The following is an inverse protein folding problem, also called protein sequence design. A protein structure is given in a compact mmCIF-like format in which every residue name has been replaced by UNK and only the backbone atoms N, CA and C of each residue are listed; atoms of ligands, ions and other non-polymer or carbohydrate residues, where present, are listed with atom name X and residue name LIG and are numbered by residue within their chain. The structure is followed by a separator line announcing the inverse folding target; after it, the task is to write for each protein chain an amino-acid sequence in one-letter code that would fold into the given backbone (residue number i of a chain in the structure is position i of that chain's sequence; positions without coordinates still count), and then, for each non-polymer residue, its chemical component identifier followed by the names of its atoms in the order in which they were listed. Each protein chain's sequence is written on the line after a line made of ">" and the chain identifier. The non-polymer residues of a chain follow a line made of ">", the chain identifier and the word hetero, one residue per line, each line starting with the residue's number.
data_IF_775735921648
#
_entry.id   IF_775735921648
#
_cell.length_a   1.000
_cell.length_b   1.000
_cell.length_c   1.000
_cell.angle_alpha   90.00
_cell.angle_beta   90.00
_cell.angle_gamma   90.00
#
_symmetry.space_group_name_H-M   'P 1'
#
loop_
_entity.id
_entity.type
_entity.pdbx_description
1 polymer ?
#
# COMPACT_ATOMS: atom_id res chain seq x y z
N UNK A 1 -27.96 -22.61 -11.72
CA UNK A 1 -28.26 -20.74 -11.18
C UNK A 1 -26.49 -20.59 -11.65
N UNK A 2 -26.69 -19.76 -12.75
CA UNK A 2 -25.33 -18.73 -13.40
C UNK A 2 -25.81 -17.62 -12.93
N UNK A 3 -25.19 -16.40 -12.50
CA UNK A 3 -25.23 -15.25 -12.15
C UNK A 3 -24.30 -14.83 -12.84
N UNK A 4 -25.09 -14.07 -14.08
CA UNK A 4 -25.29 -13.01 -15.21
C UNK A 4 -24.62 -11.52 -14.43
N UNK A 5 -23.76 -10.92 -14.95
CA UNK A 5 -23.23 -9.74 -15.27
C UNK A 5 -23.70 -9.17 -16.64
N UNK A 6 -23.92 -7.59 -16.42
CA UNK A 6 -23.90 -6.62 -17.41
C UNK A 6 -22.85 -5.99 -18.02
N UNK A 7 -22.00 -5.43 -18.77
CA UNK A 7 -20.75 -5.22 -19.51
C UNK A 7 -20.09 -4.23 -17.97
N UNK A 8 -21.13 -3.33 -17.45
CA UNK A 8 -20.76 -2.58 -16.42
C UNK A 8 -20.20 -3.03 -15.69
N UNK A 9 -20.84 -3.75 -14.55
CA UNK A 9 -20.93 -4.71 -13.50
C UNK A 9 -19.56 -5.73 -14.02
N UNK A 10 -19.11 -6.68 -14.71
CA UNK A 10 -18.10 -7.25 -15.34
C UNK A 10 -16.88 -6.52 -15.40
N UNK A 11 -17.13 -5.04 -16.40
CA UNK A 11 -15.73 -4.18 -15.91
C UNK A 11 -15.48 -4.17 -14.00
N UNK A 12 -16.45 -3.80 -13.81
CA UNK A 12 -16.31 -2.95 -12.03
C UNK A 12 -15.72 -4.29 -11.15
N UNK A 13 -15.87 -5.71 -11.63
CA UNK A 13 -15.43 -7.06 -11.52
C UNK A 13 -13.75 -6.79 -11.76
N UNK A 14 -13.33 -6.96 -12.59
CA UNK A 14 -12.19 -6.83 -13.34
C UNK A 14 -11.01 -6.02 -12.58
N UNK A 15 -11.80 -4.66 -12.22
CA UNK A 15 -10.87 -4.12 -11.56
C UNK A 15 -11.02 -3.84 -9.67
N UNK A 16 -11.95 -4.28 -9.41
CA UNK A 16 -12.25 -4.95 -7.92
C UNK A 16 -11.12 -6.44 -7.99
N UNK A 17 -10.75 -7.41 -8.83
CA UNK A 17 -9.89 -8.05 -8.99
C UNK A 17 -8.81 -7.76 -8.69
N UNK A 18 -8.37 -7.05 -10.39
CA UNK A 18 -7.09 -6.25 -9.99
C UNK A 18 -6.89 -5.45 -8.59
N UNK A 19 -7.50 -4.79 -8.19
CA UNK A 19 -6.99 -4.00 -6.60
C UNK A 19 -6.80 -4.60 -5.58
N UNK A 20 -7.55 -6.33 -5.68
CA UNK A 20 -7.74 -7.02 -4.36
C UNK A 20 -6.43 -7.42 -4.51
N UNK A 21 -6.18 -8.24 -5.56
CA UNK A 21 -4.10 -8.90 -5.69
C UNK A 21 -3.53 -7.88 -5.11
N UNK A 22 -3.33 -6.41 -5.63
CA UNK A 22 -2.53 -5.41 -5.57
C UNK A 22 -2.42 -5.07 -3.64
N UNK A 23 -3.78 -4.79 -3.34
CA UNK A 23 -4.08 -4.99 -1.83
C UNK A 23 -3.80 -6.20 -1.14
N UNK A 24 -3.63 -7.32 -1.65
CA UNK A 24 -3.36 -8.30 -0.53
C UNK A 24 -1.58 -8.61 -0.80
N UNK A 25 -1.48 -8.55 -1.95
CA UNK A 25 0.20 -8.52 -1.92
C UNK A 25 1.13 -7.91 -1.01
N UNK A 26 0.42 -6.59 -0.76
CA UNK A 26 0.97 -5.43 0.18
C UNK A 26 0.57 -5.82 1.10
N UNK A 27 -0.38 -6.39 1.86
CA UNK A 27 -0.88 -6.96 2.91
C UNK A 27 0.14 -8.39 3.26
N UNK A 28 0.14 -9.51 2.80
CA UNK A 28 1.32 -10.44 2.82
C UNK A 28 2.48 -9.55 3.59
N UNK A 29 3.16 -9.00 2.60
CA UNK A 29 4.47 -8.28 2.65
C UNK A 29 4.41 -7.74 3.92
N UNK A 30 3.04 -6.51 4.43
CA UNK A 30 3.35 -5.47 5.54
C UNK A 30 2.91 -6.74 6.49
N UNK A 31 2.74 -7.80 6.60
CA UNK A 31 2.31 -8.79 7.63
C UNK A 31 3.81 -9.41 8.06
N UNK A 32 4.76 -9.89 6.81
CA UNK A 32 5.87 -11.02 7.24
C UNK A 32 6.84 -9.37 8.10
N UNK A 33 6.99 -8.54 7.53
CA UNK A 33 8.26 -7.40 8.06
C UNK A 33 7.49 -6.50 9.34
N UNK A 34 5.98 -6.43 9.46
CA UNK A 34 5.58 -6.21 10.56
C UNK A 34 5.48 -7.14 11.68
N UNK A 35 4.90 -8.59 11.38
CA UNK A 35 5.20 -9.63 12.79
C UNK A 35 3.54 -9.60 12.83
N UNK A 36 2.40 -8.55 12.70
CA UNK A 36 1.34 -8.59 12.98
C UNK A 36 0.35 -7.48 11.97
N UNK A 37 -1.28 -7.82 11.94
CA UNK A 37 -2.31 -7.48 11.22
C UNK A 37 -2.18 -6.02 11.09
N UNK A 38 -2.31 -5.47 10.36
CA UNK A 38 -2.56 -4.06 10.06
C UNK A 38 -4.02 -3.89 9.96
N UNK A 39 -4.76 -3.73 11.38
CA UNK A 39 -6.36 -3.64 11.47
C UNK A 39 -6.67 -2.68 10.74
N UNK A 40 -6.67 -1.42 10.12
CA UNK A 40 -7.06 -0.34 9.51
C UNK A 40 -7.50 -1.02 7.67
N UNK A 41 -6.65 -1.99 6.81
CA UNK A 41 -6.39 -2.00 5.97
C UNK A 41 -7.08 -3.65 6.45
N UNK A 42 -7.46 -4.44 6.93
CA UNK A 42 -8.37 -5.77 7.25
C UNK A 42 -9.71 -5.41 7.59
N UNK A 43 -9.72 -4.31 7.89
CA UNK A 43 -11.06 -3.60 7.82
C UNK A 43 -11.68 -3.35 6.86
N UNK A 44 -11.09 -2.06 5.86
CA UNK A 44 -11.32 -1.72 4.43
C UNK A 44 -11.87 -3.29 3.46
N UNK A 45 -10.72 -3.96 3.57
CA UNK A 45 -10.94 -5.72 2.93
C UNK A 45 -12.51 -5.77 3.68
N UNK A 46 -12.31 -6.74 4.65
CA UNK A 46 -13.72 -7.00 5.56
C UNK A 46 -14.74 -5.83 4.55
N UNK A 47 -15.45 -4.51 4.59
CA UNK A 47 -15.85 -3.86 3.68
C UNK A 47 -16.12 -3.80 2.37
N UNK A 48 -15.14 -4.45 2.09
CA UNK A 48 -15.23 -4.55 0.33
C UNK A 48 -15.85 -5.93 -0.17
N UNK A 49 -15.95 -6.75 0.99
CA UNK A 49 -16.65 -7.80 0.92
C UNK A 49 -17.42 -7.97 1.37
N UNK A 50 -18.09 -7.13 2.14
CA UNK A 50 -19.89 -7.27 2.42
C UNK A 50 -20.47 -6.38 1.44
N UNK A 51 -19.54 -5.49 0.79
CA UNK A 51 -20.40 -5.00 -0.33
C UNK A 51 -20.47 -6.21 -1.10
N UNK A 52 -19.11 -7.19 -1.76
CA UNK A 52 -19.53 -7.59 -3.03
C UNK A 52 -20.96 -9.52 -2.13
N UNK A 53 -20.64 -9.53 -1.30
CA UNK A 53 -21.69 -10.36 -0.44
C UNK A 53 -23.19 -9.14 -0.72
N UNK A 54 -23.69 -8.48 -1.00
CA UNK A 54 -24.83 -8.18 -1.11
C UNK A 54 -24.81 -7.91 -2.58
N UNK A 55 -24.38 -7.73 -3.45
CA UNK A 55 -24.47 -8.06 -5.29
C UNK A 55 -24.87 -9.02 -5.36
N UNK A 56 -24.05 -10.30 -4.65
CA UNK A 56 -24.25 -11.46 -4.80
C UNK A 56 -25.69 -11.89 -4.58
N UNK A 57 -26.29 -11.71 -3.32
CA UNK A 57 -27.64 -11.61 -2.14
C UNK A 57 -28.42 -11.14 -3.17
N UNK A 58 -27.94 -9.56 -4.03
CA UNK A 58 -29.11 -9.72 -5.39
C UNK A 58 -29.17 -10.30 -5.91
N UNK A 59 -28.09 -10.66 -7.12
CA UNK A 59 -28.35 -11.37 -8.20
C UNK A 59 -28.66 -12.68 -8.37
N UNK A 60 -28.50 -13.39 -6.99
CA UNK A 60 -29.36 -14.71 -6.42
C UNK A 60 -30.65 -14.95 -6.17
N UNK A 61 -31.16 -13.35 -5.86
CA UNK A 61 -32.04 -13.37 -5.51
C UNK A 61 -33.13 -12.97 -4.29
N UNK A 62 -32.42 -13.27 -3.07
CA UNK A 62 -31.72 -13.05 -1.30
C UNK A 62 -32.71 -11.60 -1.14
N UNK A 63 -31.95 -10.81 -1.88
CA UNK A 63 -32.41 -9.55 -1.92
C UNK A 63 -33.19 -8.70 -2.81
N UNK A 64 -34.54 -8.25 -2.82
CA UNK A 64 -34.85 -7.64 -3.85
C UNK A 64 -34.40 -6.12 -4.37
N UNK A 65 -34.06 -5.56 -5.00
CA UNK A 65 -33.67 -4.13 -5.15
C UNK A 65 -33.68 -3.62 -6.92
N UNK A 66 -33.60 -2.21 -7.44
CA UNK A 66 -33.47 -2.08 -8.12
C UNK A 66 -32.48 -2.70 -9.38
N UNK A 67 -32.31 -2.61 -10.94
CA UNK A 67 -31.33 -2.55 -11.21
C UNK A 67 -29.79 -1.86 -11.06
N UNK A 68 -29.40 -0.58 -10.36
CA UNK A 68 -28.41 -0.30 -10.48
C UNK A 68 -27.95 -0.74 -8.78
N UNK A 69 -28.70 -1.25 -8.11
CA UNK A 69 -28.02 -1.70 -6.66
C UNK A 69 -26.70 -2.93 -6.96
N UNK A 70 -26.56 -3.43 -7.74
CA UNK A 70 -25.14 -4.18 -7.93
C UNK A 70 -23.65 -2.85 -8.32
N UNK A 71 -24.52 -2.11 -9.12
CA UNK A 71 -23.18 -1.29 -9.25
C UNK A 71 -23.29 -0.14 -7.97
N UNK A 72 -23.74 0.34 -7.58
CA UNK A 72 -24.15 0.91 -6.35
C UNK A 72 -23.45 0.49 -5.16
N UNK A 73 -23.42 -0.76 -5.40
CA UNK A 73 -22.22 -1.91 -4.30
C UNK A 73 -20.92 -2.07 -4.37
N UNK A 74 -20.73 -2.10 -6.35
CA UNK A 74 -19.44 -2.74 -7.31
C UNK A 74 -18.46 -1.43 -6.65
N UNK A 75 -18.96 -0.08 -6.93
CA UNK A 75 -18.11 0.86 -6.63
C UNK A 75 -17.49 0.90 -5.00
N UNK A 76 -18.48 1.02 -4.01
CA UNK A 76 -17.68 0.95 -3.24
C UNK A 76 -16.63 -0.29 -2.37
N UNK A 77 -17.23 -1.22 -2.87
CA UNK A 77 -16.47 -2.38 -2.78
C UNK A 77 -14.57 -2.39 -3.17
N UNK A 78 -15.15 -1.57 -4.67
CA UNK A 78 -13.73 -0.59 -5.29
C UNK A 78 -12.62 0.16 -4.42
N UNK A 79 -13.68 0.96 -4.16
CA UNK A 79 -13.11 1.78 -2.85
C UNK A 79 -12.62 1.67 -1.83
N UNK A 80 -12.96 0.53 -1.00
CA UNK A 80 -12.71 -0.13 -0.13
C UNK A 80 -11.36 -0.83 -0.02
N UNK A 81 -11.06 -1.65 -1.17
CA UNK A 81 -9.84 -2.19 -1.16
C UNK A 81 -8.89 -1.13 -1.81
N UNK A 82 -8.92 0.15 -2.35
CA UNK A 82 -7.91 0.87 -2.81
C UNK A 82 -7.74 1.83 -1.35
N UNK A 83 -8.69 1.75 -0.64
CA UNK A 83 -8.32 2.82 0.50
C UNK A 83 -7.45 1.36 1.47
N UNK A 84 -7.75 0.13 1.47
CA UNK A 84 -7.23 -0.81 2.11
C UNK A 84 -5.60 -0.60 1.83
N UNK A 85 -5.47 -0.19 0.40
CA UNK A 85 -3.96 -0.53 0.06
C UNK A 85 -3.05 0.75 0.13
N UNK A 86 -3.81 1.81 0.15
CA UNK A 86 -3.52 3.01 0.64
C UNK A 86 -2.99 3.15 2.44
N UNK A 87 -3.90 2.44 2.88
CA UNK A 87 -4.06 2.12 4.80
C UNK A 87 -2.12 1.29 4.64
N UNK A 88 -1.80 0.25 3.97
CA UNK A 88 -0.86 -0.77 3.93
C UNK A 88 0.42 0.03 3.77
N UNK A 89 0.26 0.70 2.40
CA UNK A 89 1.58 1.87 2.25
C UNK A 89 1.66 3.07 3.34
N UNK A 90 0.83 3.54 3.81
CA UNK A 90 0.96 4.65 4.98
C UNK A 90 2.05 3.30 6.01
N UNK A 91 1.97 2.56 6.48
CA UNK A 91 1.54 1.62 7.21
C UNK A 91 3.20 1.19 6.98
N UNK A 92 3.56 1.00 6.13
CA UNK A 92 5.29 0.38 5.50
C UNK A 92 5.92 1.60 5.08
N UNK A 93 5.11 2.78 4.61
CA UNK A 93 6.31 3.69 4.45
C UNK A 93 6.49 4.40 6.04
N UNK A 94 5.80 4.12 6.77
CA UNK A 94 6.26 4.63 8.50
C UNK A 94 6.92 3.21 9.08
N UNK A 95 6.80 2.19 9.11
CA UNK A 95 7.83 1.63 8.94
C UNK A 95 9.19 1.42 8.57
N UNK A 96 9.43 1.42 7.80
CA UNK A 96 11.02 1.13 6.94
C UNK A 96 11.52 2.76 6.71
N UNK A 97 10.62 3.90 7.56
CA UNK A 97 11.47 5.25 7.89
C UNK A 97 11.68 5.06 9.27
N UNK A 98 11.06 4.38 10.29
CA UNK A 98 11.33 4.09 11.38
C UNK A 98 12.81 3.22 11.46
N UNK A 99 13.19 1.81 10.42
CA UNK A 99 13.82 1.25 10.59
C UNK A 99 15.23 2.26 10.16
N UNK A 100 14.97 2.76 8.65
CA UNK A 100 16.23 3.31 8.62
C UNK A 100 16.35 4.41 9.69
N UNK A 101 15.96 5.32 10.03
CA UNK A 101 16.32 6.52 11.18
C UNK A 101 17.01 5.15 12.51
N UNK A 102 16.66 3.71 12.79
CA UNK A 102 17.11 3.09 14.15
C UNK A 102 18.57 2.34 13.44
N UNK A 103 18.61 2.54 12.31
CA UNK A 103 20.35 2.20 11.69
C UNK A 103 21.28 3.14 11.86
N UNK A 104 20.22 4.20 11.66
CA UNK A 104 21.16 5.19 11.19
C UNK A 104 21.92 5.90 12.94
N UNK A 105 20.52 5.45 13.58
CA UNK A 105 21.61 6.08 15.48
C UNK A 105 22.72 5.42 15.72
N UNK A 106 22.82 4.41 15.19
CA UNK A 106 24.18 3.77 15.35
C UNK A 106 25.41 4.26 14.80
N UNK A 107 25.23 5.41 14.20
CA UNK A 107 26.66 5.68 13.13
C UNK A 107 26.73 7.27 13.62
N UNK A 108 28.05 7.74 13.75
CA UNK A 108 28.05 9.14 14.18
C UNK A 108 28.13 9.89 12.73
N UNK A 109 27.97 11.39 12.85
CA UNK A 109 27.69 11.91 11.86
C UNK A 109 28.61 12.01 10.92
N UNK A 110 30.02 11.68 11.04
CA UNK A 110 31.34 11.58 10.40
C UNK A 110 31.45 10.80 9.34
N UNK A 111 31.00 8.92 10.62
CA UNK A 111 30.75 7.69 9.97
C UNK A 111 30.07 8.02 8.71
N UNK A 112 28.57 8.40 8.64
CA UNK A 112 27.64 8.25 7.75
C UNK A 112 28.18 9.29 6.78
N UNK A 113 28.94 10.55 6.83
CA UNK A 113 29.60 11.60 5.73
C UNK A 113 30.57 10.60 5.15
N UNK A 114 31.68 9.98 5.87
CA UNK A 114 32.69 9.14 5.15
C UNK A 114 32.31 7.98 4.51
N UNK A 115 31.53 6.95 4.67
CA UNK A 115 31.21 6.13 3.93
C UNK A 115 29.90 5.66 3.79
N UNK A 116 28.78 6.62 3.82
CA UNK A 116 27.70 6.51 3.19
C UNK A 116 27.27 7.69 2.50
N UNK A 117 28.03 7.81 1.61
CA UNK A 117 28.22 9.21 1.28
C UNK A 117 27.03 9.62 0.22
N UNK A 118 25.73 8.55 -0.13
CA UNK A 118 24.42 9.04 -0.39
C UNK A 118 23.34 9.34 0.58
N UNK A 119 23.74 8.73 2.15
CA UNK A 119 23.48 9.35 3.10
C UNK A 119 22.21 11.18 2.96
N UNK A 120 23.80 11.97 3.23
CA UNK A 120 23.18 13.47 3.07
C UNK A 120 22.41 14.28 2.04
N UNK A 121 23.04 13.47 0.80
CA UNK A 121 23.12 13.96 -0.19
C UNK A 121 21.90 13.49 -1.25
N UNK A 122 21.46 12.23 -0.82
CA UNK A 122 20.66 11.59 -1.40
C UNK A 122 18.92 11.51 -0.36
N UNK A 123 19.61 10.04 0.71
CA UNK A 123 18.53 9.49 1.34
C UNK A 123 17.85 10.93 2.37
N UNK A 124 18.50 11.45 2.88
CA UNK A 124 17.82 12.23 4.29
C UNK A 124 17.11 13.15 3.44
N UNK A 125 17.40 13.74 2.37
CA UNK A 125 16.44 15.34 1.71
C UNK A 125 15.37 14.34 1.05
N UNK A 126 15.32 12.57 0.53
CA UNK A 126 14.30 12.19 0.28
C UNK A 126 12.93 11.85 1.04
N UNK A 127 13.90 11.44 2.22
CA UNK A 127 13.09 10.61 3.44
C UNK A 127 12.42 12.01 3.83
N UNK A 128 12.77 13.39 4.16
CA UNK A 128 12.16 14.61 4.88
C UNK A 128 11.65 15.33 4.33
N UNK A 129 11.98 15.34 2.84
CA UNK A 129 11.16 16.60 2.45
C UNK A 129 10.44 16.33 0.83
N UNK A 130 11.07 15.39 -0.23
CA UNK A 130 10.26 15.01 -1.00
C UNK A 130 9.47 13.65 -0.75
N UNK A 131 9.57 12.53 -0.24
CA UNK A 131 8.70 11.54 0.16
C UNK A 131 7.61 12.00 0.70
N UNK A 132 7.69 12.78 2.39
CA UNK A 132 6.41 13.30 2.20
C UNK A 132 5.47 14.22 1.35
N UNK A 133 6.25 15.05 0.66
CA UNK A 133 5.68 15.74 -0.25
C UNK A 133 4.95 15.05 -1.41
N UNK A 134 5.26 14.42 -1.82
CA UNK A 134 4.65 13.34 -2.72
C UNK A 134 3.62 12.47 -2.25
N UNK A 135 3.84 12.01 -1.02
CA UNK A 135 2.48 11.03 -0.43
C UNK A 135 1.85 12.01 -0.15
N UNK A 136 1.92 13.01 0.01
CA UNK A 136 0.68 14.41 1.14
C UNK A 136 -0.13 14.57 -0.51
N UNK A 137 0.62 15.26 -1.64
CA UNK A 137 0.09 15.13 -2.94
C UNK A 137 -1.09 13.88 -3.44
N UNK A 138 -0.21 12.81 -3.33
CA UNK A 138 -0.74 11.52 -3.92
C UNK A 138 -2.19 10.93 -2.91
N UNK A 139 -1.85 11.51 -1.61
CA UNK A 139 -3.08 11.22 -0.66
C UNK A 139 -4.46 12.89 -0.66
N UNK A 140 -3.83 14.05 -1.01
CA UNK A 140 -4.75 14.82 -1.54
C UNK A 140 -5.39 14.60 -2.62
N UNK A 141 -4.98 14.12 -3.86
CA UNK A 141 -5.60 14.29 -4.99
C UNK A 141 -6.01 12.94 -5.43
N UNK A 142 -6.32 12.09 -4.06
CA UNK A 142 -6.58 10.49 -4.20
C UNK A 142 -8.16 11.01 -4.39
N UNK A 143 -9.04 11.16 -5.80
CA UNK A 143 -10.23 10.98 -5.53
C UNK A 143 -10.61 9.42 -5.17
N UNK A 144 -11.20 9.07 -4.35
CA UNK A 144 -12.34 7.91 -4.19
C UNK A 144 -12.66 7.79 -5.07
N UNK A 145 -13.68 8.37 -5.62
CA UNK A 145 -14.44 8.08 -6.82
C UNK A 145 -13.99 7.99 -8.35
N UNK A 146 -12.59 8.32 -8.52
CA UNK A 146 -12.37 7.65 -10.01
C UNK A 146 -10.74 6.67 -9.91
N UNK A 147 -10.91 5.68 -10.62
CA UNK A 147 -9.67 4.82 -10.55
C UNK A 147 -8.62 5.57 -10.81
N UNK A 148 -7.76 5.65 -10.72
CA UNK A 148 -6.19 6.15 -11.00
C UNK A 148 -4.99 4.81 -10.08
N UNK A 149 -5.00 4.15 -11.10
CA UNK A 149 -4.19 3.36 -10.86
C UNK A 149 -2.04 4.04 -10.46
N UNK A 150 -2.27 4.98 -11.49
CA UNK A 150 -0.96 5.68 -11.52
C UNK A 150 -0.39 6.44 -10.39
N UNK A 151 -1.25 6.61 -9.59
CA UNK A 151 -1.46 7.41 -8.41
C UNK A 151 -0.66 6.15 -7.27
N UNK A 152 -1.39 5.14 -7.16
CA UNK A 152 -1.38 3.73 -6.71
C UNK A 152 0.17 3.27 -6.50
N UNK A 153 0.95 2.94 -8.01
CA UNK A 153 1.31 2.78 -8.43
C UNK A 153 3.14 3.55 -8.22
N UNK A 154 2.92 4.50 -8.51
CA UNK A 154 4.05 5.89 -8.06
C UNK A 154 3.67 5.70 -6.56
N UNK A 155 2.83 5.71 -5.24
CA UNK A 155 2.97 5.32 -3.89
C UNK A 155 4.03 4.35 -3.87
N UNK A 156 3.78 3.18 -4.37
CA UNK A 156 4.28 1.39 -4.20
C UNK A 156 5.77 2.11 -4.96
N UNK A 157 6.12 2.76 -5.33
CA UNK A 157 7.35 3.14 -5.82
C UNK A 157 8.15 3.91 -4.84
N UNK A 158 7.62 4.91 -4.20
CA UNK A 158 8.16 5.33 -2.76
C UNK A 158 8.63 4.37 -2.13
N UNK A 159 7.45 3.63 -1.76
CA UNK A 159 7.47 2.74 -0.55
C UNK A 159 9.24 1.55 -0.85
N UNK A 160 8.88 1.08 -2.27
CA UNK A 160 10.49 -0.20 -2.39
C UNK A 160 11.38 0.88 -2.78
N UNK A 161 11.20 2.28 -2.23
CA UNK A 161 12.62 3.42 -2.65
C UNK A 161 13.05 3.16 -0.87
N UNK A 162 12.38 3.62 -0.15
CA UNK A 162 12.58 3.13 1.06
C UNK A 162 12.99 1.65 1.72
N UNK A 163 12.62 0.84 1.12
CA UNK A 163 12.81 -0.55 1.47
C UNK A 163 14.33 -0.74 0.75
N UNK A 164 14.57 -0.75 -0.31
CA UNK A 164 15.79 -0.28 -0.60
C UNK A 164 16.84 0.43 -0.50
N UNK A 165 16.46 1.52 0.26
CA UNK A 165 16.75 2.64 1.50
C UNK A 165 17.68 1.57 2.57
N UNK A 166 16.82 0.73 3.26
CA UNK A 166 16.55 0.00 4.48
C UNK A 166 17.74 -0.82 3.89
N UNK A 167 17.52 -2.15 2.79
CA UNK A 167 18.61 -3.07 2.01
C UNK A 167 19.94 -2.23 2.10
N UNK A 168 20.43 -1.54 1.53
CA UNK A 168 21.60 -1.32 1.64
C UNK A 168 22.22 -0.61 2.73
N UNK A 169 21.63 -0.46 3.67
CA UNK A 169 22.27 -0.05 5.18
C UNK A 169 22.61 -1.65 6.23
N UNK A 170 21.30 -2.31 5.80
CA UNK A 170 21.24 -3.92 6.26
C UNK A 170 23.20 -4.36 5.70
N UNK A 171 23.16 -4.17 4.70
CA UNK A 171 24.19 -4.35 3.53
C UNK A 171 25.35 -4.14 4.26
N UNK A 172 25.34 -2.73 4.48
CA UNK A 172 26.55 -2.07 4.62
C UNK A 172 26.99 -2.39 6.38
N UNK A 173 26.02 -2.61 7.11
CA UNK A 173 26.10 -2.90 8.48
C UNK A 173 26.89 -4.63 8.59
N UNK A 174 26.05 -5.64 7.87
CA UNK A 174 26.95 -6.72 7.68
C UNK A 174 28.68 -6.74 7.47
N UNK A 175 29.04 -5.59 6.25
CA UNK A 175 30.01 -5.68 6.09
C UNK A 175 30.87 -5.07 6.72
N UNK A 176 30.49 -4.47 7.88
CA UNK A 176 31.59 -3.87 8.54
C UNK A 176 31.81 -4.93 9.54
N UNK A 177 30.62 -5.82 10.22
CA UNK A 177 30.68 -6.91 11.07
C UNK A 177 31.13 -7.71 10.84
N UNK A 178 31.76 -8.47 9.48
CA UNK A 178 32.87 -8.98 9.54
C UNK A 178 34.54 -8.79 9.06
N UNK A 179 34.48 -7.00 9.14
CA UNK A 179 35.94 -7.04 9.01
C UNK A 179 36.11 -6.31 10.82
N UNK A 180 35.77 -6.88 11.66
CA UNK A 180 35.90 -6.99 13.28
C UNK A 180 36.22 -8.62 13.77
N UNK A 181 37.69 -8.58 14.05
CA UNK A 181 37.64 -9.80 13.89
C UNK A 181 37.66 -10.67 15.61
#
# INVERSE_FOLDING_TARGET
>A
MQIEFDEEEEKLFKDIITQYSISKDIMIYAEDVGGESFSPATEELRHAFDHLMWVFAFKLGFKQADAKYAIENLIPAYRHLYRAAYNLLDYLSIYFRDKVQDEMKSFSGETLQEIFSKYYKEIKPYFVVKAPTEISKLRSEKDIGKRNENDLNKYIEIVERFKSYYGDLLDFNLSRNSLTP
#
